data_IF_971327389990
#
_entry.id   IF_971327389990
#
_cell.length_a   1.000
_cell.length_b   1.000
_cell.length_c   1.000
_cell.angle_alpha   90.00
_cell.angle_beta   90.00
_cell.angle_gamma   90.00
#
_symmetry.space_group_name_H-M   'P 1'
#
loop_
_entity.id
_entity.type
_entity.pdbx_description
1 polymer ?
#
# COMPACT_ATOMS: atom_id res chain seq x y z
N UNK A 1 36.04 39.18 -34.27
CA UNK A 1 35.72 37.95 -32.94
C UNK A 1 34.59 37.65 -32.44
N UNK A 2 33.41 38.08 -33.12
CA UNK A 2 32.25 38.23 -32.06
C UNK A 2 30.82 37.07 -32.71
N UNK A 3 31.59 36.39 -34.25
CA UNK A 3 30.13 35.57 -34.62
C UNK A 3 30.44 34.48 -34.21
N UNK A 4 31.21 33.66 -33.51
CA UNK A 4 31.01 32.23 -33.20
C UNK A 4 30.87 31.38 -31.78
N UNK A 5 30.31 32.58 -31.13
CA UNK A 5 29.34 32.11 -29.88
C UNK A 5 28.20 32.13 -30.01
N UNK A 6 27.16 32.81 -30.89
CA UNK A 6 25.89 32.26 -30.76
C UNK A 6 25.97 30.79 -31.95
N UNK A 7 27.28 30.45 -32.53
CA UNK A 7 26.58 29.34 -33.19
C UNK A 7 26.85 27.89 -32.54
N UNK A 8 27.59 28.19 -31.10
CA UNK A 8 28.08 27.45 -30.22
C UNK A 8 26.90 26.69 -29.13
N UNK A 9 26.24 28.04 -28.58
CA UNK A 9 25.04 28.06 -28.00
C UNK A 9 24.25 27.32 -28.53
N UNK A 10 24.15 27.74 -29.99
CA UNK A 10 22.51 26.62 -30.50
C UNK A 10 23.05 25.13 -30.30
N UNK A 11 24.48 24.95 -30.81
CA UNK A 11 24.60 23.36 -30.94
C UNK A 11 24.45 22.88 -29.63
N UNK A 12 25.14 23.77 -28.51
CA UNK A 12 25.19 22.46 -27.34
C UNK A 12 23.28 22.63 -26.66
N UNK A 13 22.08 23.57 -27.32
CA UNK A 13 21.12 23.55 -27.07
C UNK A 13 20.69 22.53 -27.87
N UNK A 14 20.71 21.88 -28.99
CA UNK A 14 19.99 20.69 -29.79
C UNK A 14 20.75 19.70 -29.37
N UNK A 15 22.17 19.25 -28.71
CA UNK A 15 22.61 18.65 -27.94
C UNK A 15 22.07 18.03 -26.95
N UNK A 16 21.71 18.91 -25.83
CA UNK A 16 20.90 18.71 -24.55
C UNK A 16 19.29 18.60 -25.02
N UNK A 17 18.85 18.69 -26.43
CA UNK A 17 17.20 18.80 -25.97
C UNK A 17 17.57 17.36 -26.89
N UNK A 18 18.38 16.47 -27.80
CA UNK A 18 18.59 14.86 -28.37
C UNK A 18 18.74 14.35 -26.98
N UNK A 19 19.87 14.73 -26.06
CA UNK A 19 20.07 13.79 -25.01
C UNK A 19 18.80 13.71 -24.14
N UNK A 20 17.95 14.89 -24.06
CA UNK A 20 17.02 14.61 -23.13
C UNK A 20 15.79 13.75 -23.92
N UNK A 21 16.12 13.76 -24.80
CA UNK A 21 14.68 13.26 -25.57
C UNK A 21 14.64 11.51 -25.78
N UNK A 22 16.31 11.15 -26.14
CA UNK A 22 16.79 9.34 -26.05
C UNK A 22 16.63 9.37 -24.24
N UNK A 23 16.74 10.22 -23.11
CA UNK A 23 16.17 10.01 -21.94
C UNK A 23 14.90 9.36 -21.66
N UNK A 24 14.17 10.39 -22.16
CA UNK A 24 12.72 10.12 -21.82
C UNK A 24 12.41 9.21 -22.59
N UNK A 25 13.17 8.58 -23.73
CA UNK A 25 12.24 7.58 -24.59
C UNK A 25 12.65 6.59 -24.02
N UNK A 26 14.20 6.71 -23.30
CA UNK A 26 14.10 5.42 -22.79
C UNK A 26 13.44 4.88 -21.67
N UNK A 27 13.70 5.87 -20.51
CA UNK A 27 12.79 5.46 -19.35
C UNK A 27 11.37 5.45 -19.55
N UNK A 28 10.74 6.06 -20.61
CA UNK A 28 9.54 5.64 -21.04
C UNK A 28 9.51 4.18 -21.37
N UNK A 29 9.99 3.46 -22.13
CA UNK A 29 10.23 2.32 -22.66
C UNK A 29 10.44 1.33 -21.33
N UNK A 30 11.26 1.87 -20.31
CA UNK A 30 11.29 1.29 -18.69
C UNK A 30 9.74 1.24 -18.13
N UNK A 31 9.35 2.23 -18.30
CA UNK A 31 7.68 2.32 -17.38
C UNK A 31 6.96 1.34 -18.54
N UNK A 32 6.67 1.56 -19.74
CA UNK A 32 6.17 0.09 -20.46
C UNK A 32 6.12 -0.81 -19.93
N UNK A 33 7.85 -1.43 -19.71
CA UNK A 33 7.92 -2.94 -19.70
C UNK A 33 7.24 -3.35 -18.32
N UNK A 34 7.75 -2.23 -17.53
CA UNK A 34 7.57 -2.23 -15.93
C UNK A 34 6.28 -2.17 -15.72
N UNK A 35 5.11 -1.53 -16.25
CA UNK A 35 3.60 -1.51 -16.19
C UNK A 35 3.56 -3.43 -16.47
N UNK A 36 3.63 -3.92 -17.54
CA UNK A 36 3.61 -4.74 -18.00
C UNK A 36 4.31 -5.89 -17.12
N UNK A 37 5.29 -5.56 -16.47
CA UNK A 37 5.82 -6.82 -15.42
C UNK A 37 5.23 -6.83 -13.94
N UNK A 38 4.80 -5.28 -13.56
CA UNK A 38 3.73 -5.64 -12.54
C UNK A 38 2.34 -6.07 -13.21
N UNK A 39 1.55 -6.17 -13.85
CA UNK A 39 0.41 -6.59 -14.16
C UNK A 39 0.78 -8.51 -14.02
N UNK A 40 1.84 -8.31 -14.78
CA UNK A 40 1.96 -10.09 -14.81
C UNK A 40 2.43 -10.71 -13.06
N UNK A 41 3.58 -10.14 -12.89
CA UNK A 41 4.06 -10.20 -11.91
C UNK A 41 2.63 -10.73 -10.53
N UNK A 42 1.42 -9.26 -10.04
CA UNK A 42 0.76 -9.55 -9.36
C UNK A 42 -0.29 -10.66 -9.82
N UNK A 43 -0.43 -10.74 -10.98
CA UNK A 43 -1.29 -12.06 -11.59
C UNK A 43 -0.87 -13.72 -11.04
N UNK A 44 0.74 -13.29 -11.12
CA UNK A 44 1.33 -15.10 -10.04
C UNK A 44 1.75 -14.82 -8.73
N UNK A 45 1.67 -13.68 -8.21
CA UNK A 45 1.87 -13.51 -6.82
C UNK A 45 0.47 -14.20 -6.38
N UNK A 46 -0.54 -13.36 -6.57
CA UNK A 46 -2.12 -13.83 -6.52
C UNK A 46 -2.57 -15.38 -6.62
N UNK A 47 -1.96 -16.28 -7.86
CA UNK A 47 -1.93 -17.03 -8.47
C UNK A 47 -1.78 -17.89 -7.02
N UNK A 48 -0.20 -17.66 -6.75
CA UNK A 48 0.76 -18.68 -6.04
C UNK A 48 0.06 -18.54 -4.29
N UNK A 49 -0.34 -17.50 -4.05
CA UNK A 49 -1.00 -17.21 -2.85
C UNK A 49 -2.23 -18.13 -2.26
N UNK A 50 -3.03 -17.95 -3.80
CA UNK A 50 -3.98 -18.77 -3.66
C UNK A 50 -4.40 -20.28 -3.30
N UNK A 51 -3.35 -20.73 -4.10
CA UNK A 51 -2.84 -22.13 -4.14
C UNK A 51 -2.50 -22.77 -2.46
N UNK A 52 -1.92 -21.42 -2.40
CA UNK A 52 -0.77 -21.74 -0.72
C UNK A 52 -2.09 -21.74 0.44
N UNK A 53 -3.11 -21.12 0.01
CA UNK A 53 -4.54 -20.83 1.24
C UNK A 53 -4.89 -22.40 0.88
N UNK A 54 -5.44 -22.47 -0.29
CA UNK A 54 -5.85 -24.10 -0.36
C UNK A 54 -5.89 -25.38 0.28
N UNK A 55 -4.20 -25.16 -0.04
CA UNK A 55 -3.39 -26.18 0.39
C UNK A 55 -3.41 -26.21 1.75
N UNK A 56 -2.98 -24.91 2.27
CA UNK A 56 -3.19 -24.51 4.31
C UNK A 56 -4.22 -24.89 4.89
N UNK A 57 -5.89 -25.29 4.04
CA UNK A 57 -6.99 -24.44 4.67
C UNK A 57 -7.41 -23.67 4.93
N UNK A 58 -6.73 -22.89 4.73
CA UNK A 58 -6.78 -20.95 5.20
C UNK A 58 -7.58 -20.22 4.23
N UNK A 59 -8.97 -19.70 5.06
CA UNK A 59 -9.40 -18.68 4.14
C UNK A 59 -9.07 -17.80 3.05
N UNK A 60 -8.88 -17.23 1.80
CA UNK A 60 -8.50 -15.61 1.17
C UNK A 60 -8.58 -14.54 1.87
N UNK A 61 -9.20 -14.90 2.86
CA UNK A 61 -9.18 -13.51 3.94
C UNK A 61 -8.30 -13.46 4.71
N UNK A 62 -7.82 -14.35 5.13
CA UNK A 62 -6.92 -14.81 6.32
C UNK A 62 -5.19 -14.86 5.38
N UNK A 63 -5.22 -15.09 4.40
CA UNK A 63 -3.89 -15.13 3.40
C UNK A 63 -3.78 -13.73 2.73
N UNK A 64 -4.93 -13.01 2.92
CA UNK A 64 -4.96 -11.41 2.40
C UNK A 64 -4.53 -10.79 4.08
N UNK A 65 -4.98 -11.11 4.69
CA UNK A 65 -4.55 -10.15 6.24
C UNK A 65 -3.10 -10.41 6.51
N UNK A 66 -2.57 -12.09 5.98
CA UNK A 66 -0.85 -12.41 6.82
C UNK A 66 -0.25 -12.26 5.78
N UNK A 67 0.11 -13.08 4.91
CA UNK A 67 1.25 -13.56 3.66
C UNK A 67 1.38 -12.75 2.70
N UNK A 68 0.10 -11.95 2.15
CA UNK A 68 -0.11 -11.00 1.05
C UNK A 68 0.46 -9.54 1.59
N UNK A 69 -0.50 -9.50 2.95
CA UNK A 69 0.30 -8.39 3.43
C UNK A 69 1.46 -7.71 3.92
N UNK A 70 1.93 -9.02 4.27
CA UNK A 70 3.90 -8.78 4.65
C UNK A 70 4.20 -8.78 3.94
N UNK A 71 4.09 -9.34 2.77
CA UNK A 71 4.77 -9.44 1.45
C UNK A 71 5.14 -8.41 0.39
N UNK A 72 3.37 -7.68 0.74
CA UNK A 72 3.33 -6.56 -0.18
C UNK A 72 3.83 -5.38 0.63
N UNK A 73 3.98 -5.22 1.85
CA UNK A 73 4.33 -4.11 2.74
C UNK A 73 6.20 -4.12 3.10
N UNK A 74 6.50 -5.56 2.60
CA UNK A 74 8.45 -5.90 2.75
C UNK A 74 8.94 -4.65 2.35
N UNK A 75 8.41 -3.46 0.97
CA UNK A 75 9.44 -2.34 0.68
C UNK A 75 9.28 -1.38 1.95
N UNK A 76 7.76 -1.25 2.76
CA UNK A 76 7.86 -0.42 3.89
C UNK A 76 8.80 -0.92 5.24
N UNK A 77 8.35 -1.95 5.53
CA UNK A 77 9.54 -2.61 6.28
C UNK A 77 10.98 -2.19 6.37
N UNK A 78 11.33 -2.27 4.92
CA UNK A 78 12.91 -2.13 4.52
C UNK A 78 12.96 -0.61 4.77
N UNK A 79 12.09 0.24 4.24
CA UNK A 79 12.15 1.70 4.37
C UNK A 79 12.32 2.38 5.75
N UNK A 80 11.20 1.94 6.88
CA UNK A 80 11.59 1.83 8.30
C UNK A 80 12.47 1.28 8.98
N UNK A 81 13.25 0.38 8.68
CA UNK A 81 14.73 -0.03 9.27
C UNK A 81 16.01 0.68 8.50
N UNK A 82 15.31 1.00 7.67
CA UNK A 82 16.93 2.18 6.86
C UNK A 82 16.67 3.08 7.75
N UNK A 83 15.56 3.62 7.52
CA UNK A 83 15.56 5.17 7.84
C UNK A 83 15.97 5.73 9.06
N UNK A 84 15.38 4.28 10.73
CA UNK A 84 15.77 4.51 11.77
C UNK A 84 17.17 3.99 12.03
N UNK A 85 17.94 2.85 11.44
CA UNK A 85 19.19 2.84 11.42
C UNK A 85 20.40 4.56 10.65
N UNK A 86 19.75 5.28 9.75
CA UNK A 86 20.47 6.18 9.51
C UNK A 86 19.72 7.58 10.06
N UNK A 87 19.14 7.55 11.58
CA UNK A 87 18.81 8.07 12.15
C UNK A 87 17.81 9.41 11.87
N UNK A 88 16.89 9.28 10.76
CA UNK A 88 15.96 9.92 10.23
C UNK A 88 14.21 8.70 9.93
N UNK A 89 14.29 8.59 11.78
CA UNK A 89 13.17 7.59 12.03
C UNK A 89 11.82 8.50 11.66
N UNK A 90 11.85 9.70 11.20
CA UNK A 90 10.32 10.94 10.82
C UNK A 90 10.00 10.24 9.83
N UNK A 91 10.78 9.64 8.73
CA UNK A 91 10.71 9.32 7.43
C UNK A 91 9.81 7.61 7.66
N UNK A 92 10.48 7.22 8.64
CA UNK A 92 9.77 5.83 9.18
C UNK A 92 8.21 5.82 9.56
N UNK A 93 8.02 6.91 10.29
CA UNK A 93 6.58 7.25 10.98
C UNK A 93 5.83 7.96 9.23
N UNK A 94 5.97 8.62 8.76
CA UNK A 94 5.69 9.50 7.66
C UNK A 94 5.59 8.42 6.45
N UNK A 95 6.31 6.77 6.32
CA UNK A 95 5.83 6.26 5.47
C UNK A 95 4.95 5.37 5.66
N UNK A 96 5.11 5.02 7.44
CA UNK A 96 3.73 3.92 7.56
C UNK A 96 2.72 5.19 7.97
N UNK A 97 2.55 6.25 7.99
CA UNK A 97 0.80 6.81 8.07
C UNK A 97 0.55 7.00 6.28
N UNK A 98 1.41 7.33 5.45
CA UNK A 98 1.34 7.60 4.12
C UNK A 98 0.75 6.54 3.68
N UNK A 99 1.63 5.36 4.02
CA UNK A 99 0.63 4.27 3.37
C UNK A 99 -0.32 3.83 4.02
N UNK A 100 -0.44 3.97 4.90
CA UNK A 100 -2.62 3.65 5.20
C UNK A 100 -3.54 4.56 4.89
N UNK A 101 -2.90 5.60 4.33
CA UNK A 101 -3.31 6.90 3.83
C UNK A 101 -3.80 6.09 2.00
N UNK A 102 -2.70 5.93 1.67
CA UNK A 102 -2.70 4.97 0.55
C UNK A 102 -3.54 4.09 -0.11
N UNK A 103 -3.24 3.13 1.13
CA UNK A 103 -3.87 1.92 0.66
C UNK A 103 -5.04 2.21 0.62
N UNK A 104 -5.72 3.11 1.93
CA UNK A 104 -7.42 2.87 2.03
C UNK A 104 -7.49 4.15 0.97
N UNK A 105 -7.05 5.29 0.69
CA UNK A 105 -7.53 5.87 -0.33
C UNK A 105 -7.40 5.56 -1.33
N UNK A 106 -5.95 5.40 -2.14
CA UNK A 106 -6.05 5.38 -3.17
C UNK A 106 -5.88 3.65 -3.66
N UNK A 107 -5.21 2.78 -3.37
CA UNK A 107 -5.42 1.33 -3.72
C UNK A 107 -6.72 0.97 -3.52
N UNK A 108 -7.31 0.81 -2.35
CA UNK A 108 -8.88 0.42 -2.48
C UNK A 108 -9.65 0.94 -2.65
N UNK A 109 -9.75 2.80 -3.60
CA UNK A 109 -10.34 3.37 -3.88
C UNK A 109 -10.34 3.12 -5.74
N UNK A 110 -9.29 2.75 -5.99
CA UNK A 110 -9.09 2.29 -7.45
C UNK A 110 -9.67 0.62 -7.41
N UNK A 111 -9.03 0.08 -6.52
CA UNK A 111 -9.46 -1.56 -6.92
C UNK A 111 -11.56 -1.15 -6.86
N UNK A 112 -11.95 -0.62 -6.33
CA UNK A 112 -13.24 -0.58 -5.91
C UNK A 112 -14.24 0.26 -7.27
N UNK A 113 -13.15 0.95 -8.20
CA UNK A 113 -13.42 1.42 -9.17
C UNK A 113 -13.48 0.30 -10.53
N UNK A 114 -12.89 -0.62 -10.13
CA UNK A 114 -12.70 -1.53 -11.06
C UNK A 114 -13.74 -2.33 -10.91
N UNK A 115 -13.37 -3.09 -9.43
CA UNK A 115 -14.44 -4.06 -9.12
C UNK A 115 -15.56 -3.88 -7.83
N UNK A 116 -16.91 -3.65 -7.96
CA UNK A 116 -17.31 -3.76 -6.21
C UNK A 116 -16.68 -5.16 -5.54
N UNK A 117 -16.97 -4.98 -4.18
CA UNK A 117 -15.96 -5.86 -3.42
C UNK A 117 -17.16 -6.47 -2.56
N UNK A 118 -17.72 -7.47 -2.13
CA UNK A 118 -18.76 -8.04 -1.15
C UNK A 118 -18.02 -8.43 0.28
N UNK A 119 -18.28 -7.57 1.61
CA UNK A 119 -17.95 -8.13 2.23
C UNK A 119 -18.43 -9.00 3.32
N UNK A 120 -17.79 -10.20 3.62
CA UNK A 120 -18.49 -11.12 4.87
C UNK A 120 -19.00 -10.53 6.41
N UNK A 121 -19.32 -11.28 7.33
CA UNK A 121 -19.85 -10.37 8.44
C UNK A 121 -18.80 -10.05 9.60
N UNK A 122 -17.54 -11.34 9.18
CA UNK A 122 -16.46 -10.93 9.86
C UNK A 122 -15.82 -9.89 9.79
N UNK A 123 -15.28 -9.61 8.44
CA UNK A 123 -14.44 -8.28 8.23
C UNK A 123 -15.39 -7.20 8.21
N UNK A 124 -16.25 -7.02 8.16
CA UNK A 124 -17.68 -6.08 8.51
C UNK A 124 -17.77 -5.60 9.93
N UNK A 125 -17.89 -6.39 11.04
CA UNK A 125 -18.45 -6.13 12.03
C UNK A 125 -17.07 -6.58 13.08
N UNK A 126 -15.97 -7.37 12.99
CA UNK A 126 -14.56 -7.48 13.24
C UNK A 126 -12.95 -6.65 12.79
N UNK A 127 -13.27 -7.40 11.73
CA UNK A 127 -11.62 -6.82 10.89
C UNK A 127 -11.49 -5.51 10.81
N UNK A 128 -12.36 -4.84 10.06
CA UNK A 128 -12.63 -2.90 10.21
C UNK A 128 -12.56 -2.52 11.53
N UNK A 129 -13.87 -3.09 12.65
CA UNK A 129 -13.99 -1.98 13.87
C UNK A 129 -11.93 -2.13 14.60
N UNK A 130 -11.90 -3.12 14.49
CA UNK A 130 -10.49 -3.61 15.03
C UNK A 130 -9.47 -3.13 13.91
N UNK A 131 -9.27 -2.42 12.82
CA UNK A 131 -8.37 -1.83 12.56
C UNK A 131 -8.54 -0.12 12.96
N UNK A 132 -9.97 0.20 12.87
CA UNK A 132 -10.41 1.82 13.89
C UNK A 132 -9.70 1.45 14.68
N UNK A 133 -10.00 0.57 15.66
CA UNK A 133 -9.37 0.26 16.98
C UNK A 133 -8.10 0.62 17.34
N UNK A 134 -7.03 0.02 16.10
CA UNK A 134 -5.71 0.47 16.10
C UNK A 134 -5.38 1.76 15.91
N UNK A 135 -6.14 2.18 14.85
CA UNK A 135 -5.86 3.66 14.54
C UNK A 135 -5.81 4.35 15.65
N UNK A 136 -7.10 4.44 16.49
CA UNK A 136 -7.02 5.02 17.82
C UNK A 136 -5.90 4.55 19.16
N UNK A 137 -5.69 3.18 19.13
CA UNK A 137 -4.78 2.76 20.24
C UNK A 137 -3.42 3.78 19.85
N UNK A 138 -3.05 3.73 18.58
CA UNK A 138 -1.88 4.10 17.84
C UNK A 138 -2.02 6.00 17.84
N UNK A 139 -3.20 6.72 17.86
CA UNK A 139 -3.36 8.29 17.72
C UNK A 139 -3.12 8.46 19.55
N UNK A 140 -3.47 7.24 20.56
CA UNK A 140 -3.27 7.63 21.90
C UNK A 140 -1.74 7.16 22.77
N UNK A 141 -0.84 6.44 21.28
CA UNK A 141 0.37 6.35 21.91
C UNK A 141 1.01 7.45 21.36
N UNK A 142 0.79 8.26 20.52
CA UNK A 142 1.46 9.15 19.72
C UNK A 142 1.37 10.62 20.02
N UNK A 143 0.24 10.61 21.25
CA UNK A 143 -0.43 12.16 21.73
C UNK A 143 0.46 13.00 22.72
N UNK A 144 1.54 12.35 22.80
CA UNK A 144 2.55 13.32 23.56
C UNK A 144 3.64 13.59 22.24
N UNK A 145 2.89 13.32 21.21
CA UNK A 145 4.08 13.68 20.41
C UNK A 145 5.69 12.97 20.36
N UNK A 146 5.05 11.88 20.85
CA UNK A 146 6.65 11.21 21.04
C UNK A 146 6.36 9.54 20.60
N UNK A 147 7.63 8.99 19.89
CA UNK A 147 7.54 7.78 19.99
C UNK A 147 8.34 6.96 20.58
N UNK A 148 8.24 6.34 21.85
CA UNK A 148 9.27 5.67 22.38
C UNK A 148 9.30 4.31 22.12
N UNK A 149 10.37 3.29 22.97
CA UNK A 149 10.47 2.27 23.23
C UNK A 149 9.17 1.54 23.62
N UNK A 150 8.53 1.93 24.54
CA UNK A 150 7.66 1.49 25.50
C UNK A 150 6.03 1.22 24.43
N UNK A 151 6.37 2.78 23.89
CA UNK A 151 4.99 2.78 22.77
C UNK A 151 4.89 1.26 21.43
N UNK A 152 6.43 1.22 21.26
CA UNK A 152 6.96 0.38 19.89
C UNK A 152 6.48 -1.09 20.51
N UNK A 153 6.80 -1.54 21.73
CA UNK A 153 6.70 -2.29 22.30
C UNK A 153 5.00 -2.71 22.72
N UNK A 154 4.19 -2.04 23.07
CA UNK A 154 2.71 -2.15 22.84
C UNK A 154 2.20 -2.61 21.66
N UNK A 155 2.55 -1.40 20.62
CA UNK A 155 2.22 -1.34 19.27
C UNK A 155 2.23 -2.82 18.89
N UNK A 156 3.83 -3.17 19.07
CA UNK A 156 3.92 -4.99 18.90
C UNK A 156 3.14 -6.08 19.68
N UNK A 157 2.96 -5.67 21.12
CA UNK A 157 2.01 -6.48 21.56
C UNK A 157 0.88 -6.45 20.83
N UNK A 158 0.21 -5.34 20.24
CA UNK A 158 -1.37 -5.06 19.50
C UNK A 158 -0.89 -5.94 18.60
N UNK A 159 -0.05 -6.16 17.36
CA UNK A 159 -0.10 -7.06 16.30
C UNK A 159 -0.18 -8.28 16.86
N UNK A 160 1.16 -9.12 17.95
CA UNK A 160 0.95 -10.07 18.72
C UNK A 160 -0.64 -11.02 18.83
N UNK A 161 -1.51 -9.90 19.50
CA UNK A 161 -2.67 -9.66 19.68
C UNK A 161 -4.15 -10.13 18.81
N UNK A 162 -3.12 -9.14 17.62
CA UNK A 162 -3.86 -9.88 16.21
C UNK A 162 -3.50 -11.29 15.71
N UNK A 163 -2.10 -11.50 15.58
CA UNK A 163 -2.38 -12.63 14.77
C UNK A 163 -2.83 -13.93 15.76
N UNK A 164 -2.94 -13.63 17.13
CA UNK A 164 -3.34 -14.68 17.61
C UNK A 164 -4.97 -14.65 17.60
N UNK A 165 -5.79 -13.49 17.30
CA UNK A 165 -7.18 -13.05 16.90
C UNK A 165 -7.48 -13.72 15.82
N UNK A 166 -6.34 -14.22 14.37
CA UNK A 166 -6.39 -14.35 13.36
C UNK A 166 -6.41 -16.32 13.34
N UNK A 167 -5.36 -16.41 13.94
CA UNK A 167 -5.10 -17.77 14.12
C UNK A 167 -5.96 -18.85 14.66
N UNK A 168 -7.13 -17.82 16.02
CA UNK A 168 -8.29 -18.78 16.94
C UNK A 168 -9.58 -18.44 15.46
N UNK A 169 -10.02 -17.52 14.94
CA UNK A 169 -10.96 -16.76 14.41
C UNK A 169 -10.27 -17.42 12.93
N UNK A 170 -9.84 -18.01 12.21
CA UNK A 170 -9.47 -17.88 11.16
C UNK A 170 -9.80 -19.36 10.20
N UNK A 171 -10.70 -20.14 11.41
CA UNK A 171 -10.92 -21.43 10.42
C UNK A 171 -12.54 -21.97 10.17
N UNK A 172 -13.24 -20.41 10.03
CA UNK A 172 -14.95 -19.81 9.76
C UNK A 172 -14.88 -20.15 8.34
N UNK A 173 -15.59 -21.31 8.05
CA UNK A 173 -16.16 -22.09 6.77
C UNK A 173 -16.13 -21.24 5.55
N UNK A 174 -15.58 -21.87 4.29
CA UNK A 174 -15.22 -21.06 2.86
C UNK A 174 -16.82 -20.63 2.50
N UNK A 175 -16.60 -19.04 2.77
CA UNK A 175 -18.12 -18.45 2.05
C UNK A 175 -17.92 -19.24 0.42
N UNK A 176 -19.19 -19.32 0.34
CA UNK A 176 -19.82 -19.64 -1.42
C UNK A 176 -19.13 -18.81 -2.15
N UNK A 177 -18.25 -18.34 -2.29
CA UNK A 177 -17.89 -17.07 -3.51
C UNK A 177 -18.27 -17.85 -4.94
N UNK A 178 -18.32 -17.12 -5.93
CA UNK A 178 -17.87 -17.78 -7.23
C UNK A 178 -16.25 -17.54 -7.20
N UNK A 179 -15.73 -18.48 -6.60
CA UNK A 179 -14.44 -18.49 -6.67
C UNK A 179 -13.34 -19.20 -8.49
N UNK A 180 -13.14 -18.69 -8.95
CA UNK A 180 -12.38 -18.74 -10.11
C UNK A 180 -11.61 -20.17 -9.56
N UNK A 181 -11.77 -20.96 -10.62
CA UNK A 181 -11.38 -22.61 -10.68
C UNK A 181 -9.61 -22.19 -10.09
N UNK A 182 -9.09 -22.74 -8.57
CA UNK A 182 -7.75 -22.77 -7.98
C UNK A 182 -7.16 -23.22 -9.15
N UNK A 183 -5.63 -22.84 -9.83
CA UNK A 183 -4.86 -24.09 -10.60
C UNK A 183 -4.48 -24.63 -9.17
N UNK A 184 -4.27 -26.05 -9.61
CA UNK A 184 -3.92 -27.15 -9.06
C UNK A 184 -1.90 -27.46 -9.03
N UNK A 185 -1.43 -26.53 -8.20
CA UNK A 185 0.19 -26.23 -8.29
C UNK A 185 0.46 -27.22 -6.90
N UNK A 186 1.35 -27.75 -7.50
CA UNK A 186 2.19 -28.57 -6.62
C UNK A 186 2.72 -27.77 -5.14
N UNK A 187 2.65 -28.22 -4.23
CA UNK A 187 3.51 -26.97 -3.08
C UNK A 187 4.73 -26.70 -3.56
N UNK A 188 5.76 -27.19 -4.10
CA UNK A 188 6.95 -26.33 -4.38
C UNK A 188 6.59 -24.85 -5.47
N UNK A 189 5.81 -25.96 -6.89
CA UNK A 189 5.40 -24.65 -7.18
C UNK A 189 4.75 -23.38 -7.00
N UNK A 190 3.80 -23.56 -6.02
CA UNK A 190 2.55 -22.56 -5.08
C UNK A 190 3.82 -22.06 -4.77
N UNK A 191 4.69 -22.38 -3.96
CA UNK A 191 5.93 -21.02 -3.25
C UNK A 191 6.67 -20.15 -4.24
N UNK A 192 7.02 -21.54 -5.18
CA UNK A 192 8.03 -20.64 -6.66
C UNK A 192 7.21 -19.58 -6.95
N UNK A 193 5.96 -19.72 -7.26
CA UNK A 193 5.05 -18.90 -8.08
C UNK A 193 4.55 -17.46 -7.54
N UNK A 194 4.32 -17.96 -5.82
CA UNK A 194 4.21 -17.16 -5.08
C UNK A 194 5.50 -16.43 -4.96
N UNK A 195 6.80 -16.46 -4.75
CA UNK A 195 8.08 -15.99 -4.33
C UNK A 195 8.58 -15.32 -5.27
N UNK A 196 8.11 -15.64 -6.31
CA UNK A 196 8.62 -15.27 -7.70
C UNK A 196 8.06 -14.41 -8.10
N UNK A 197 6.34 -14.03 -7.87
CA UNK A 197 5.51 -13.34 -8.42
C UNK A 197 5.46 -12.20 -7.41
N UNK A 198 5.95 -12.13 -6.18
CA UNK A 198 6.14 -11.18 -5.04
C UNK A 198 7.92 -10.68 -5.55
N UNK A 199 8.78 -11.11 -5.65
CA UNK A 199 10.27 -10.82 -6.27
C UNK A 199 10.08 -9.54 -7.45
N UNK A 200 9.35 -10.18 -8.42
CA UNK A 200 9.11 -9.15 -9.63
C UNK A 200 8.16 -8.10 -9.67
N UNK A 201 7.15 -8.48 -8.53
CA UNK A 201 5.99 -7.53 -8.21
C UNK A 201 6.74 -6.29 -7.86
N UNK A 202 7.86 -6.41 -6.78
CA UNK A 202 8.25 -5.18 -6.02
C UNK A 202 9.97 -5.06 -6.97
N UNK A 203 10.59 -5.83 -7.67
CA UNK A 203 11.39 -4.70 -8.52
C UNK A 203 10.85 -4.13 -9.71
N UNK A 204 9.27 -4.87 -10.69
CA UNK A 204 8.73 -3.87 -11.50
C UNK A 204 8.31 -2.97 -10.97
N UNK A 205 7.71 -2.64 -9.52
CA UNK A 205 7.27 -1.42 -9.02
C UNK A 205 8.17 -0.92 -8.80
N UNK A 206 9.57 -0.48 -8.32
CA UNK A 206 10.73 0.24 -8.06
C UNK A 206 11.33 0.51 -9.31
N UNK A 207 11.17 -0.27 -10.37
CA UNK A 207 11.54 0.23 -11.85
C UNK A 207 10.89 1.20 -12.30
N UNK A 208 9.06 0.79 -11.98
CA UNK A 208 8.06 2.26 -12.60
C UNK A 208 8.68 3.36 -11.99
N UNK A 209 9.18 3.46 -10.91
CA UNK A 209 9.00 4.37 -9.53
C UNK A 209 10.34 5.22 -10.05
N UNK A 210 11.91 4.79 -10.52
CA UNK A 210 13.00 5.03 -10.71
C UNK A 210 12.70 5.78 -12.20
N UNK A 211 12.19 4.98 -13.36
CA UNK A 211 11.88 5.39 -14.66
C UNK A 211 10.89 6.51 -14.78
N UNK A 212 10.02 6.41 -14.01
CA UNK A 212 8.96 8.00 -13.94
C UNK A 212 9.72 9.05 -12.94
N UNK A 213 10.29 8.56 -12.05
CA UNK A 213 11.34 9.98 -11.53
C UNK A 213 12.19 10.05 -12.72
N UNK A 214 12.96 9.41 -13.18
CA UNK A 214 13.88 10.17 -13.99
C UNK A 214 13.60 11.39 -15.32
N UNK A 215 12.48 10.81 -16.10
CA UNK A 215 11.42 10.77 -16.84
C UNK A 215 10.82 12.36 -16.10
N UNK A 216 10.13 12.71 -14.76
CA UNK A 216 9.79 13.75 -14.44
C UNK A 216 10.92 14.88 -13.84
N UNK A 217 12.32 14.17 -13.52
CA UNK A 217 13.28 15.23 -13.26
C UNK A 217 13.97 15.55 -14.79
N UNK A 218 13.38 14.76 -15.42
CA UNK A 218 13.90 15.01 -16.70
C UNK A 218 13.08 16.39 -18.00
N UNK A 219 12.00 16.44 -17.51
CA UNK A 219 10.78 17.42 -17.69
C UNK A 219 11.18 18.69 -16.77
N UNK A 220 11.84 18.43 -15.67
CA UNK A 220 11.88 19.68 -15.22
C UNK A 220 11.52 19.95 -13.73
N UNK A 221 10.37 18.78 -13.47
CA UNK A 221 9.69 19.07 -12.26
C UNK A 221 11.02 18.63 -11.19
N UNK A 222 10.38 19.33 -9.91
CA UNK A 222 11.17 19.58 -8.84
C UNK A 222 11.15 18.12 -8.40
N UNK A 223 12.82 17.91 -7.06
CA UNK A 223 12.92 16.86 -6.41
C UNK A 223 11.76 16.39 -5.34
N UNK A 224 11.12 17.58 -5.03
CA UNK A 224 10.05 17.67 -3.55
C UNK A 224 9.07 17.19 -4.86
N UNK A 225 8.24 17.26 -5.54
CA UNK A 225 7.04 16.88 -6.57
C UNK A 225 7.37 15.62 -6.54
N UNK A 226 8.41 15.11 -6.92
CA UNK A 226 8.69 13.70 -7.70
C UNK A 226 8.41 13.06 -6.28
N UNK A 227 9.07 12.95 -5.16
CA UNK A 227 9.17 12.83 -3.57
C UNK A 227 7.60 12.38 -3.18
N UNK A 228 7.06 13.51 -3.25
CA UNK A 228 5.76 13.82 -2.49
C UNK A 228 4.29 13.17 -3.68
N UNK A 229 4.76 12.79 -4.45
CA UNK A 229 3.97 11.84 -5.86
C UNK A 229 4.33 10.50 -6.06
N UNK A 230 4.99 10.63 -7.46
CA UNK A 230 5.38 9.45 -7.67
C UNK A 230 6.37 8.30 -6.87
N UNK A 231 7.38 9.04 -5.80
CA UNK A 231 7.72 7.86 -5.13
C UNK A 231 6.48 7.36 -4.05
N UNK A 232 5.52 8.84 -3.42
CA UNK A 232 4.77 8.35 -2.58
C UNK A 232 3.71 7.37 -3.38
N UNK A 233 3.29 7.20 -4.17
CA UNK A 233 2.25 6.74 -4.66
C UNK A 233 2.96 5.45 -5.11
N UNK A 234 4.07 5.16 -5.85
CA UNK A 234 4.95 3.91 -6.23
C UNK A 234 5.27 3.59 -5.28
N UNK A 235 5.57 3.75 -3.76
CA UNK A 235 5.61 2.45 -3.00
C UNK A 235 4.40 1.29 -2.49
N UNK A 236 3.08 1.83 -2.95
CA UNK A 236 2.08 1.58 -3.05
C UNK A 236 1.50 0.73 -3.99
N UNK A 237 2.44 0.59 -4.95
CA UNK A 237 2.07 -0.35 -6.62
C UNK A 237 2.51 -1.76 -6.01
N UNK A 238 2.79 -2.02 -5.94
CA UNK A 238 2.59 -3.82 -5.06
C UNK A 238 1.58 -3.87 -4.01
N UNK A 239 0.86 -2.74 -3.42
CA UNK A 239 -0.69 -3.49 -3.02
C UNK A 239 -1.79 -3.43 -4.23
N UNK A 240 -1.95 -2.25 -5.09
CA UNK A 240 -2.64 -1.95 -5.84
C UNK A 240 -2.34 -3.25 -7.04
N UNK A 241 -1.63 -3.19 -7.47
CA UNK A 241 -1.62 -4.36 -8.23
C UNK A 241 -2.23 -5.88 -7.66
N UNK A 242 -1.54 -6.09 -6.39
CA UNK A 242 -2.02 -7.38 -6.05
C UNK A 242 -3.50 -7.23 -5.27
N UNK A 243 -3.96 -6.23 -5.35
CA UNK A 243 -5.34 -6.02 -4.47
C UNK A 243 -6.37 -5.86 -6.19
N UNK A 244 -6.03 -5.30 -6.86
CA UNK A 244 -6.55 -4.89 -8.40
C UNK A 244 -6.72 -6.83 -8.71
N UNK A 245 -5.63 -7.58 -9.19
CA UNK A 245 -5.34 -8.13 -9.64
C UNK A 245 -6.70 -9.47 -8.56
N UNK A 246 -6.55 -9.36 -7.48
CA UNK A 246 -7.49 -10.51 -6.46
C UNK A 246 -8.74 -10.26 -6.73
N UNK A 247 -9.15 -8.70 -6.73
CA UNK A 247 -11.01 -8.35 -7.04
C UNK A 247 -11.38 -8.86 -8.39
N UNK A 248 -10.05 -8.63 -9.22
CA UNK A 248 -10.51 -9.27 -11.17
C UNK A 248 -10.89 -11.19 -11.14
N UNK A 249 -9.60 -11.32 -9.99
CA UNK A 249 -10.20 -13.20 -10.14
C UNK A 249 -10.66 -13.33 -9.10
N UNK A 250 -11.87 -12.56 -8.84
CA UNK A 250 -13.34 -13.42 -7.88
C UNK A 250 -12.19 -13.19 -6.54
N UNK A 251 -11.48 -12.70 -6.05
CA UNK A 251 -10.77 -12.79 -4.73
C UNK A 251 -11.03 -11.78 -3.74
N UNK A 252 -12.29 -11.09 -3.90
CA UNK A 252 -12.57 -9.79 -2.96
C UNK A 252 -12.44 -9.80 -1.88
N UNK A 253 -12.19 -11.03 -0.76
CA UNK A 253 -11.82 -11.04 0.69
C UNK A 253 -10.31 -11.44 0.61
N UNK A 254 -9.22 -11.77 -0.43
CA UNK A 254 -8.15 -11.89 -0.19
C UNK A 254 -7.97 -10.35 -0.61
N UNK A 255 -8.22 -9.66 -1.39
CA UNK A 255 -7.95 -8.13 -1.52
C UNK A 255 -8.30 -7.44 -0.43
N UNK A 256 -9.30 -6.88 -0.10
CA UNK A 256 -9.90 -6.38 1.57
C UNK A 256 -8.94 -6.82 2.61
N UNK A 257 -8.55 -8.48 2.82
CA UNK A 257 -7.68 -8.89 3.82
C UNK A 257 -6.59 -8.02 3.51
N UNK A 258 -5.61 -8.26 2.47
CA UNK A 258 -4.35 -7.59 2.17
C UNK A 258 -4.18 -5.78 2.42
N UNK A 259 -5.39 -5.39 2.32
CA UNK A 259 -5.51 -3.80 2.50
C UNK A 259 -5.84 -3.50 3.84
N UNK A 260 -6.35 -4.29 4.73
CA UNK A 260 -6.82 -4.40 5.92
C UNK A 260 -5.27 -4.71 6.45
N UNK A 261 -4.75 -6.04 6.45
CA UNK A 261 -3.59 -6.78 7.21
C UNK A 261 -2.18 -5.43 6.53
N UNK A 262 -1.69 -4.81 5.53
CA UNK A 262 -0.95 -3.93 5.13
C UNK A 262 -1.61 -2.92 6.54
N UNK A 263 -2.52 -2.38 6.26
CA UNK A 263 -2.66 -0.94 7.19
C UNK A 263 -2.12 -1.60 8.37
N UNK A 264 -2.79 -2.72 9.35
CA UNK A 264 -2.46 -3.00 10.57
C UNK A 264 -1.24 -3.57 10.47
N UNK A 265 -0.37 -3.69 9.19
CA UNK A 265 1.43 -3.94 9.63
C UNK A 265 2.15 -2.93 9.62
N UNK A 266 1.65 -1.82 8.73
CA UNK A 266 1.88 -0.21 8.94
C UNK A 266 1.87 0.80 10.28
N UNK A 267 1.09 0.21 10.89
CA UNK A 267 0.91 1.02 12.56
C UNK A 267 1.23 0.34 13.52
N UNK A 268 1.52 -1.01 13.53
CA UNK A 268 1.75 -1.85 14.47
C UNK A 268 3.23 -2.36 14.07
N UNK A 269 3.31 -2.58 12.91
CA UNK A 269 4.91 -2.98 12.97
C UNK A 269 6.02 -2.09 11.71
N UNK A 270 5.92 -1.44 11.28
CA UNK A 270 6.73 -0.48 11.10
C UNK A 270 6.36 0.41 11.49
N UNK A 271 5.72 1.55 12.23
CA UNK A 271 5.47 2.42 12.46
C UNK A 271 6.54 2.34 14.26
N UNK A 272 6.52 1.14 14.36
CA UNK A 272 7.13 0.53 16.24
C UNK A 272 8.71 0.76 16.27
N UNK A 273 8.81 0.37 14.60
CA UNK A 273 10.66 0.05 14.21
C UNK A 273 11.53 1.42 14.72
N UNK A 274 11.21 2.58 14.21
CA UNK A 274 12.53 3.64 15.09
C UNK A 274 12.03 3.93 15.92
N UNK A 275 10.60 3.61 17.06
CA UNK A 275 10.92 3.73 18.21
C UNK A 275 11.91 2.64 19.24
N UNK A 276 12.77 1.74 18.66
CA UNK A 276 13.78 0.74 19.28
C UNK A 276 15.04 1.94 19.04
N UNK A 277 15.24 2.12 18.34
CA UNK A 277 16.35 3.06 18.22
C UNK A 277 16.46 4.70 19.38
N UNK A 278 15.46 5.16 19.89
CA UNK A 278 15.55 5.85 20.81
C UNK A 278 13.83 6.73 20.94
N UNK A 279 13.92 7.38 21.40
CA UNK A 279 12.66 8.19 21.71
C UNK A 279 12.44 9.18 20.06
N UNK A 280 11.66 9.18 19.70
CA UNK A 280 11.85 9.82 18.32
C UNK A 280 10.61 11.16 18.57
N UNK A 281 10.81 12.43 18.66
CA UNK A 281 10.02 13.61 19.17
C UNK A 281 9.08 13.83 17.47
N UNK A 282 7.91 13.79 17.41
CA UNK A 282 7.41 14.05 16.28
C UNK A 282 6.88 15.37 16.35
N UNK A 283 6.75 16.05 14.77
CA UNK A 283 6.18 17.24 14.65
C UNK A 283 4.54 17.36 14.74
N UNK A 284 3.80 18.09 15.61
CA UNK A 284 2.28 18.36 15.57
C UNK A 284 1.91 17.82 14.26
N UNK A 285 1.88 18.18 12.89
CA UNK A 285 1.56 17.78 11.58
C UNK A 285 1.20 16.33 11.82
N UNK A 286 1.59 15.76 12.44
CA UNK A 286 1.75 14.11 12.08
C UNK A 286 0.50 13.50 13.11
N UNK A 287 -0.05 14.69 14.18
CA UNK A 287 -0.87 14.06 15.14
C UNK A 287 -2.23 14.92 14.09
N UNK A 288 -1.64 16.18 13.75
CA UNK A 288 -2.90 16.82 13.71
C UNK A 288 -3.91 16.88 12.38
N UNK A 289 -2.63 16.88 11.36
CA UNK A 289 -3.08 16.42 9.58
C UNK A 289 -3.09 14.69 9.42
N UNK A 290 -1.86 13.82 9.56
CA UNK A 290 -1.28 13.07 9.08
C UNK A 290 -2.31 11.73 9.86
N UNK A 291 -2.01 11.33 11.12
CA UNK A 291 -3.11 10.55 12.07
C UNK A 291 -4.43 10.85 11.48
N UNK A 292 -5.25 12.26 11.93
CA UNK A 292 -6.54 12.59 11.68
C UNK A 292 -6.84 11.88 10.16
N UNK A 293 -5.90 12.55 8.85
CA UNK A 293 -6.04 11.79 7.20
C UNK A 293 -6.18 9.69 7.72
N UNK A 294 -5.54 9.69 8.10
CA UNK A 294 -5.64 7.75 8.43
C UNK A 294 -6.74 7.50 9.47
N UNK A 295 -7.45 8.00 10.62
CA UNK A 295 -8.47 8.05 10.85
C UNK A 295 -9.89 8.30 9.86
N UNK A 296 -9.74 9.41 9.52
CA UNK A 296 -10.75 9.86 8.87
C UNK A 296 -11.31 8.85 7.90
N UNK A 297 -10.16 8.22 6.91
CA UNK A 297 -10.32 7.43 6.00
C UNK A 297 -10.63 5.93 6.25
N UNK A 298 -10.01 5.64 7.45
CA UNK A 298 -10.20 4.37 7.81
C UNK A 298 -11.76 4.24 8.63
N UNK A 299 -12.65 5.61 8.96
CA UNK A 299 -13.54 5.22 9.39
C UNK A 299 -14.64 5.69 9.03
N UNK A 300 -14.52 6.07 7.51
CA UNK A 300 -15.26 6.36 6.28
C UNK A 300 -15.65 5.02 5.45
N UNK A 301 -14.70 4.28 5.03
CA UNK A 301 -14.48 2.88 4.97
C UNK A 301 -15.23 1.80 6.26
N UNK A 302 -14.67 2.37 7.51
CA UNK A 302 -16.05 1.61 8.33
C UNK A 302 -17.49 1.74 8.19
N UNK A 303 -17.37 3.00 8.37
CA UNK A 303 -19.33 3.41 8.00
C UNK A 303 -19.56 2.65 6.61
N UNK A 304 -18.86 2.72 5.69
CA UNK A 304 -19.48 2.39 3.97
C UNK A 304 -19.74 1.27 3.97
N UNK A 305 -18.99 0.08 4.82
CA UNK A 305 -19.42 -1.10 5.20
C UNK A 305 -20.73 -1.27 5.84
N UNK A 306 -20.31 -1.11 7.10
CA UNK A 306 -21.67 -0.92 7.83
C UNK A 306 -23.28 -0.80 7.04
N UNK A 307 -22.98 0.66 6.42
CA UNK A 307 -24.03 1.27 5.25
C UNK A 307 -24.70 0.18 4.73
N UNK A 308 -23.67 -0.33 3.90
CA UNK A 308 -23.48 -1.26 2.77
C UNK A 308 -24.10 -2.97 3.31
N UNK A 309 -23.90 -2.94 4.70
CA UNK A 309 -24.77 -4.19 4.97
C UNK A 309 -26.10 -4.73 4.85
N UNK A 310 -25.93 -5.79 4.71
CA UNK A 310 -27.59 -6.35 3.85
C UNK A 310 -27.93 -7.48 4.73
N UNK A 311 -28.84 -7.26 5.91
CA UNK A 311 -28.93 -8.49 6.84
C UNK A 311 -29.90 -9.63 5.88
N UNK A 312 -30.44 -9.81 5.04
CA UNK A 312 -30.74 -10.79 4.40
C UNK A 312 -29.78 -11.54 3.72
N UNK A 313 -28.98 -10.65 2.88
CA UNK A 313 -27.65 -11.52 2.34
C UNK A 313 -26.69 -11.93 3.12
N UNK A 314 -26.54 -11.66 4.36
CA UNK A 314 -25.50 -11.70 5.23
C UNK A 314 -24.19 -11.03 4.82
N UNK A 315 -24.21 -9.94 4.02
CA UNK A 315 -22.81 -9.67 3.40
C UNK A 315 -23.19 -7.93 3.47
N UNK A 316 -21.91 -7.22 3.17
CA UNK A 316 -21.67 -6.06 2.76
C UNK A 316 -21.38 -5.56 1.72
N UNK A 317 -21.77 -4.40 1.03
CA UNK A 317 -21.66 -4.13 -0.44
C UNK A 317 -20.25 -3.14 -0.61
N UNK A 318 -18.80 -3.35 -0.77
CA UNK A 318 -18.68 -1.80 -1.25
C UNK A 318 -18.36 -1.91 -2.63
N UNK A 319 -19.17 -0.38 -3.06
CA UNK A 319 -19.20 -0.19 -4.06
C UNK A 319 -18.25 0.74 -4.88
N UNK A 320 -18.84 1.43 -6.19
CA UNK A 320 -17.79 2.21 -7.34
C UNK A 320 -18.16 3.50 -6.23
N UNK A 321 -18.78 3.82 -6.00
CA UNK A 321 -19.39 5.31 -5.65
C UNK A 321 -18.56 5.68 -4.26
N UNK A 322 -18.24 4.26 -3.20
CA UNK A 322 -17.42 4.32 -2.03
C UNK A 322 -15.78 4.46 -2.65
N UNK A 323 -15.32 4.17 -3.57
CA UNK A 323 -14.46 4.09 -4.08
C UNK A 323 -14.33 5.24 -5.04
N UNK A 324 -14.80 5.91 -5.16
CA UNK A 324 -14.76 7.56 -5.82
C UNK A 324 -14.73 8.61 -4.66
N UNK A 325 -15.21 8.63 -3.14
CA UNK A 325 -15.14 8.92 -2.25
C UNK A 325 -13.45 8.72 -0.96
N UNK A 326 -13.45 7.25 -1.36
CA UNK A 326 -12.08 7.68 -0.71
C UNK A 326 -10.87 7.91 -1.62
N UNK A 327 -11.05 8.09 -2.95
CA UNK A 327 -9.94 8.75 -3.71
C UNK A 327 -10.34 10.37 -3.80
N UNK A 328 -11.59 10.43 -3.50
CA UNK A 328 -11.34 12.37 -2.99
C UNK A 328 -11.30 12.44 -1.53
N UNK A 329 -11.20 11.56 -1.02
CA UNK A 329 -10.35 11.42 0.26
C UNK A 329 -8.87 11.57 0.55
N UNK A 330 -8.14 10.58 -0.49
CA UNK A 330 -6.91 11.10 -0.59
C UNK A 330 -6.17 12.21 -1.17
N UNK A 331 -7.17 12.60 -2.75
CA UNK A 331 -6.69 13.53 -3.07
C UNK A 331 -6.68 14.88 -1.99
N UNK A 332 -7.96 15.29 -1.11
CA UNK A 332 -7.94 16.34 -0.28
C UNK A 332 -6.91 16.18 0.78
N UNK A 333 -6.38 15.25 1.27
CA UNK A 333 -5.44 15.09 2.07
C UNK A 333 -3.55 15.55 1.21
N UNK A 334 -4.20 15.43 0.45
CA UNK A 334 -2.78 15.87 -0.35
C UNK A 334 -2.79 16.93 -0.50
N UNK A 335 -3.86 18.15 -1.04
CA UNK A 335 -3.96 19.12 -1.47
C UNK A 335 -4.04 19.52 0.18
N UNK A 336 -3.99 19.35 1.18
CA UNK A 336 -4.10 19.23 2.41
C UNK A 336 -2.30 19.80 2.48
N UNK A 337 -1.22 18.64 2.32
CA UNK A 337 -0.29 18.00 2.79
C UNK A 337 0.73 19.88 1.57
N UNK A 338 0.23 20.00 0.91
CA UNK A 338 0.66 20.78 0.02
C UNK A 338 0.25 22.56 0.56
N UNK A 339 -0.78 22.48 1.03
CA UNK A 339 -1.01 23.95 1.62
C UNK A 339 -0.78 24.24 2.79
N UNK A 340 0.25 23.09 3.95
CA UNK A 340 0.62 23.23 5.06
C UNK A 340 2.00 22.51 5.07
N UNK A 341 2.80 23.15 4.62
CA UNK A 341 4.36 22.97 4.19
C UNK A 341 4.97 22.97 5.77
#
# INVERSE_FOLDING_TARGET
>A
MCHDTRSAGGRLARIMEEIRTEIVLWFSAVIVIGLVALVWSADKFVEGASAIAERAGLTPMMIGLTIVSVGTSAPEILISVMSALSGSGELAVGNALGSNIANVGLVLGITLLVKSISLNKSTTFVDLPLLVLVVIVTGALLFDLALSRSDSLVLLGVLGLFFLHIIRNGQVSPSKSEVAPIPTLSPLAAWLTFLGGLGLLIASSRALVWAASQVASALGVSELLIGLTIVAVGTSLPELAASVMSALKGRADMAIGAIIGSNMFNLLLVLAIPGFWGTLHLQAEVLHRDLVAVFVTTLVLALAALSGWNREAGVSKLTRYTGVVLLALYVAYYLWLFATP
#
